data_IF_790066932383
#
_entry.id   IF_790066932383
#
_cell.length_a   1.000
_cell.length_b   1.000
_cell.length_c   1.000
_cell.angle_alpha   90.00
_cell.angle_beta   90.00
_cell.angle_gamma   90.00
#
_symmetry.space_group_name_H-M   'P 1'
#
loop_
_entity.id
_entity.type
_entity.pdbx_description
1 polymer ?
#
# COMPACT_ATOMS: atom_id res chain seq x y z
N UNK A 1 -21.22 -3.92 31.11
CA UNK A 1 -21.55 -3.08 29.67
C UNK A 1 -23.02 -3.36 30.14
N UNK A 2 -23.76 -2.39 29.08
CA UNK A 2 -25.28 -2.22 29.38
C UNK A 2 -25.84 -3.06 28.70
N UNK A 3 -27.55 -3.33 28.98
CA UNK A 3 -27.82 -3.94 27.70
C UNK A 3 -28.71 -3.26 26.73
N UNK A 4 -28.21 -2.15 26.44
CA UNK A 4 -28.15 -1.08 25.39
C UNK A 4 -28.00 -1.19 24.19
N UNK A 5 -26.64 -1.70 24.37
CA UNK A 5 -25.28 -1.79 22.89
C UNK A 5 -26.02 -2.78 22.78
N UNK A 6 -26.15 -3.95 23.19
CA UNK A 6 -26.39 -5.46 22.54
C UNK A 6 -27.47 -5.67 21.91
N UNK A 7 -28.91 -4.41 22.21
CA UNK A 7 -29.75 -5.05 21.46
C UNK A 7 -29.83 -3.58 20.57
N UNK A 8 -28.81 -2.34 20.16
CA UNK A 8 -28.79 -1.97 19.26
C UNK A 8 -27.76 -2.93 17.95
N UNK A 9 -27.12 -3.71 18.44
CA UNK A 9 -26.64 -4.40 17.90
C UNK A 9 -27.04 -5.31 17.36
N UNK A 10 -28.80 -5.83 17.91
CA UNK A 10 -29.67 -6.58 16.90
C UNK A 10 -29.63 -8.14 17.78
N UNK A 11 -28.43 -8.22 19.09
CA UNK A 11 -28.87 -9.67 19.60
C UNK A 11 -29.73 -10.08 20.28
N UNK A 12 -31.15 -9.51 19.79
CA UNK A 12 -32.29 -10.16 20.74
C UNK A 12 -33.32 -10.12 19.50
N UNK A 13 -32.69 -10.37 18.46
CA UNK A 13 -33.71 -10.60 17.22
C UNK A 13 -33.87 -12.21 16.72
N UNK A 14 -34.75 -13.14 16.49
CA UNK A 14 -34.95 -14.65 16.04
C UNK A 14 -34.07 -14.20 15.13
N UNK A 15 -33.50 -14.77 14.63
CA UNK A 15 -32.87 -14.77 12.98
C UNK A 15 -33.45 -16.14 12.32
N UNK A 16 -34.25 -16.08 11.86
CA UNK A 16 -34.74 -17.54 10.79
C UNK A 16 -33.88 -17.17 9.65
N UNK A 17 -33.24 -18.08 9.01
CA UNK A 17 -31.89 -18.50 7.83
C UNK A 17 -32.60 -19.77 7.16
N UNK A 18 -31.50 -19.68 5.79
CA UNK A 18 -32.02 -20.51 4.20
C UNK A 18 -30.85 -19.70 3.76
N UNK A 19 -30.43 -21.09 2.39
CA UNK A 19 -29.17 -21.51 1.94
C UNK A 19 -29.14 -21.68 0.48
N UNK A 20 -27.77 -21.88 0.00
CA UNK A 20 -27.87 -21.38 -1.67
C UNK A 20 -26.48 -21.51 -1.91
N UNK A 21 -25.06 -22.49 -1.84
CA UNK A 21 -24.03 -22.16 -1.72
C UNK A 21 -23.22 -22.06 -3.42
N UNK A 22 -22.80 -21.17 -3.96
CA UNK A 22 -22.05 -20.84 -4.95
C UNK A 22 -23.27 -20.74 -6.37
N UNK A 23 -24.62 -20.85 -5.66
CA UNK A 23 -25.25 -20.85 -6.50
C UNK A 23 -26.02 -21.84 -6.71
N UNK A 24 -25.50 -23.72 -6.60
CA UNK A 24 -26.15 -24.28 -7.06
C UNK A 24 -25.62 -25.96 -6.10
N UNK A 25 -26.52 -26.60 -5.39
CA UNK A 25 -26.45 -27.64 -4.62
C UNK A 25 -26.12 -29.00 -5.40
N UNK A 26 -25.18 -29.76 -5.36
CA UNK A 26 -25.41 -31.10 -5.77
C UNK A 26 -25.38 -32.19 -5.32
N UNK A 27 -26.59 -32.86 -5.47
CA UNK A 27 -27.35 -33.97 -4.91
C UNK A 27 -26.53 -35.02 -5.27
N UNK A 28 -25.77 -35.82 -4.18
CA UNK A 28 -24.91 -37.31 -4.32
C UNK A 28 -26.24 -38.13 -4.11
N UNK A 29 -26.86 -38.38 -5.90
CA UNK A 29 -27.64 -39.48 -5.95
C UNK A 29 -27.61 -39.83 -7.60
N UNK A 30 -26.78 -40.21 -8.05
CA UNK A 30 -26.19 -40.72 -9.26
C UNK A 30 -25.76 -42.14 -9.58
N UNK A 31 -25.14 -42.63 -8.94
CA UNK A 31 -23.95 -44.28 -8.92
C UNK A 31 -24.97 -44.98 -9.90
N UNK A 32 -24.24 -45.31 -11.46
CA UNK A 32 -25.10 -45.93 -12.28
C UNK A 32 -25.30 -45.29 -13.63
N UNK A 33 -24.41 -44.26 -14.03
CA UNK A 33 -24.67 -43.46 -15.59
C UNK A 33 -22.79 -43.55 -15.88
N UNK A 34 -22.40 -43.26 -17.06
CA UNK A 34 -21.59 -43.79 -17.56
C UNK A 34 -20.79 -41.76 -18.13
N UNK A 35 -19.63 -41.47 -17.77
CA UNK A 35 -18.51 -40.76 -17.48
C UNK A 35 -18.05 -40.28 -19.18
N UNK A 36 -19.05 -39.93 -19.55
CA UNK A 36 -18.84 -39.31 -20.77
C UNK A 36 -19.50 -37.71 -21.08
N UNK A 37 -19.53 -36.85 -20.78
CA UNK A 37 -20.34 -35.54 -21.23
C UNK A 37 -20.77 -34.76 -19.94
N UNK A 38 -19.63 -34.29 -19.04
CA UNK A 38 -19.88 -33.43 -18.35
C UNK A 38 -18.72 -31.87 -18.92
N UNK A 39 -19.70 -31.16 -19.66
CA UNK A 39 -19.08 -30.67 -19.87
C UNK A 39 -18.20 -29.08 -19.17
N UNK A 40 -17.13 -28.73 -18.94
CA UNK A 40 -16.53 -27.40 -18.37
C UNK A 40 -17.25 -26.31 -19.08
N UNK A 41 -18.11 -25.76 -18.18
CA UNK A 41 -18.35 -24.53 -17.54
C UNK A 41 -17.75 -23.94 -16.37
N UNK A 42 -16.66 -23.70 -16.40
CA UNK A 42 -16.24 -22.37 -15.35
C UNK A 42 -17.28 -21.40 -15.58
N UNK A 43 -17.66 -20.95 -14.86
CA UNK A 43 -18.47 -19.57 -14.80
C UNK A 43 -17.72 -17.76 -14.82
N UNK A 44 -17.81 -17.47 -15.93
CA UNK A 44 -16.15 -16.68 -16.46
C UNK A 44 -16.30 -15.62 -15.36
N UNK A 45 -16.54 -15.54 -14.07
CA UNK A 45 -16.72 -14.82 -12.98
C UNK A 45 -15.39 -14.82 -12.42
N UNK A 46 -15.42 -16.47 -12.14
CA UNK A 46 -14.56 -17.53 -11.17
C UNK A 46 -13.06 -18.11 -11.66
N UNK A 47 -12.27 -17.10 -11.83
CA UNK A 47 -11.28 -18.05 -12.70
C UNK A 47 -10.21 -18.72 -11.73
N UNK A 48 -10.92 -19.08 -10.68
CA UNK A 48 -9.25 -20.12 -10.37
C UNK A 48 -9.69 -21.56 -10.15
N UNK A 49 -9.54 -22.52 -10.69
CA UNK A 49 -9.53 -23.58 -10.48
C UNK A 49 -8.17 -24.32 -10.70
N UNK A 50 -7.30 -24.32 -9.92
CA UNK A 50 -6.19 -25.17 -10.01
C UNK A 50 -6.03 -26.12 -8.71
N UNK A 51 -5.06 -27.51 -8.92
CA UNK A 51 -4.95 -28.04 -7.75
C UNK A 51 -4.12 -27.39 -6.59
N UNK A 52 -4.35 -28.13 -5.50
CA UNK A 52 -4.37 -27.16 -4.22
C UNK A 52 -3.04 -27.27 -4.49
N UNK A 53 -2.41 -29.06 -4.55
CA UNK A 53 -0.74 -29.06 -4.76
C UNK A 53 -0.09 -27.96 -5.89
N UNK A 54 -0.57 -27.26 -6.46
CA UNK A 54 0.40 -26.35 -7.42
C UNK A 54 -0.24 -24.69 -7.42
N UNK A 55 -0.86 -24.82 -6.16
CA UNK A 55 -1.35 -23.28 -5.67
C UNK A 55 -0.08 -22.95 -4.87
N UNK A 56 0.40 -21.57 -5.40
CA UNK A 56 1.85 -21.13 -5.13
C UNK A 56 1.77 -19.41 -5.92
N UNK A 57 0.93 -18.85 -5.76
CA UNK A 57 0.75 -17.08 -5.44
C UNK A 57 2.00 -16.56 -6.09
N UNK A 58 2.62 -16.22 -5.58
CA UNK A 58 4.41 -15.72 -5.83
C UNK A 58 4.97 -15.70 -7.07
N UNK A 59 4.93 -16.98 -7.29
CA UNK A 59 5.31 -17.10 -8.80
C UNK A 59 4.74 -17.13 -9.23
N UNK A 60 3.27 -16.49 -9.63
CA UNK A 60 2.44 -15.93 -10.89
C UNK A 60 2.76 -14.79 -11.93
N UNK A 61 2.88 -14.88 -12.94
CA UNK A 61 2.92 -14.14 -13.87
C UNK A 61 2.40 -13.47 -14.42
N UNK A 62 2.73 -12.15 -14.70
CA UNK A 62 1.56 -10.90 -15.34
C UNK A 62 1.53 -9.55 -14.65
N UNK A 63 0.37 -9.02 -14.75
CA UNK A 63 -0.20 -8.33 -13.89
C UNK A 63 -1.10 -8.49 -12.74
N UNK A 64 -0.63 -8.48 -11.61
CA UNK A 64 -1.33 -9.21 -10.41
C UNK A 64 -1.83 -7.89 -9.55
N UNK A 65 -2.89 -8.06 -8.38
CA UNK A 65 -3.86 -7.14 -7.65
C UNK A 65 -4.91 -7.11 -8.04
N UNK A 66 -5.57 -5.80 -8.14
CA UNK A 66 -7.07 -5.68 -8.93
C UNK A 66 -7.31 -6.11 -10.26
N UNK A 67 -7.38 -7.11 -10.39
CA UNK A 67 -7.82 -7.68 -11.95
C UNK A 67 -9.05 -8.36 -12.16
N UNK A 68 -9.28 -8.51 -13.82
CA UNK A 68 -10.50 -8.81 -14.41
C UNK A 68 -11.60 -9.90 -13.31
N UNK A 69 -12.51 -9.95 -12.67
CA UNK A 69 -13.09 -11.10 -11.75
C UNK A 69 -12.92 -10.58 -10.64
N UNK A 70 -12.00 -9.69 -9.98
CA UNK A 70 -11.50 -9.08 -8.78
C UNK A 70 -12.89 -7.89 -8.29
N UNK A 71 -13.09 -7.16 -8.90
CA UNK A 71 -14.06 -6.12 -8.45
C UNK A 71 -15.45 -6.10 -9.25
N UNK A 72 -15.69 -6.98 -10.14
CA UNK A 72 -17.12 -7.38 -10.92
C UNK A 72 -18.36 -7.64 -9.77
N UNK A 73 -18.17 -8.40 -8.87
CA UNK A 73 -19.11 -8.84 -7.83
C UNK A 73 -19.35 -7.36 -6.84
N UNK A 74 -18.53 -6.67 -6.24
CA UNK A 74 -18.94 -5.24 -5.74
C UNK A 74 -19.67 -4.29 -6.38
N UNK A 75 -18.81 -4.53 -7.90
CA UNK A 75 -19.72 -3.00 -9.17
C UNK A 75 -21.41 -3.98 -9.05
N UNK A 76 -21.24 -5.13 -9.50
CA UNK A 76 -22.53 -5.74 -9.88
C UNK A 76 -23.59 -5.37 -8.28
N UNK A 77 -23.19 -5.65 -6.76
CA UNK A 77 -23.61 -5.11 -5.70
C UNK A 77 -24.41 -3.50 -6.09
N UNK A 78 -23.26 -3.07 -6.30
CA UNK A 78 -23.72 -1.59 -6.50
C UNK A 78 -25.03 -1.49 -7.73
N UNK A 79 -24.64 -2.03 -8.64
CA UNK A 79 -25.73 -1.92 -9.54
C UNK A 79 -26.90 -2.81 -9.26
N UNK A 80 -27.01 -3.27 -8.44
CA UNK A 80 -28.24 -4.07 -8.13
C UNK A 80 -28.31 -5.34 -8.11
N UNK A 81 -27.69 -6.21 -9.19
CA UNK A 81 -27.26 -7.73 -8.56
C UNK A 81 -27.14 -7.64 -7.09
N UNK A 82 -27.91 -9.27 -7.42
CA UNK A 82 -28.04 -10.05 -6.31
C UNK A 82 -27.61 -11.55 -6.30
N UNK A 83 -27.03 -12.21 -5.16
CA UNK A 83 -26.76 -13.59 -5.03
C UNK A 83 -27.71 -14.26 -4.62
N UNK A 84 -27.60 -15.71 -4.50
CA UNK A 84 -28.07 -16.49 -3.30
C UNK A 84 -26.91 -17.29 -2.69
N UNK A 85 -26.95 -17.17 -1.28
CA UNK A 85 -25.57 -17.95 -0.40
C UNK A 85 -25.94 -18.84 0.66
N UNK A 86 -24.89 -19.32 1.34
CA UNK A 86 -24.61 -20.07 2.66
C UNK A 86 -25.08 -20.36 3.71
N UNK A 87 -25.97 -21.29 3.88
CA UNK A 87 -26.27 -22.15 5.07
C UNK A 87 -25.20 -23.24 5.40
N UNK A 88 -23.90 -22.77 5.08
CA UNK A 88 -22.31 -23.99 4.94
C UNK A 88 -22.50 -24.89 6.11
N UNK A 89 -22.86 -24.38 6.98
CA UNK A 89 -23.22 -25.18 8.46
C UNK A 89 -22.27 -24.78 9.32
N UNK A 90 -21.03 -23.75 8.83
CA UNK A 90 -20.10 -23.42 9.61
C UNK A 90 -19.84 -22.42 10.67
N UNK A 91 -19.01 -22.19 11.84
CA UNK A 91 -19.47 -21.63 12.79
C UNK A 91 -17.85 -20.36 12.92
N UNK A 92 -17.75 -19.29 12.84
CA UNK A 92 -16.85 -18.64 12.98
C UNK A 92 -16.97 -17.72 14.07
N UNK A 93 -16.19 -17.30 15.13
CA UNK A 93 -16.59 -16.63 15.92
C UNK A 93 -16.13 -14.82 15.18
N UNK A 94 -15.18 -14.61 14.50
CA UNK A 94 -15.26 -13.64 13.90
C UNK A 94 -14.76 -13.92 12.06
N UNK A 95 -15.42 -13.21 11.07
CA UNK A 95 -15.70 -13.25 9.65
C UNK A 95 -14.99 -11.77 9.02
N UNK A 96 -14.12 -11.62 8.51
CA UNK A 96 -12.97 -10.57 7.92
C UNK A 96 -13.00 -10.63 6.38
N UNK A 97 -13.41 -9.68 5.57
CA UNK A 97 -13.38 -9.66 4.03
C UNK A 97 -12.39 -8.48 4.26
N UNK A 98 -11.53 -9.28 3.20
CA UNK A 98 -10.23 -8.45 3.02
C UNK A 98 -9.26 -8.82 3.67
N UNK A 99 -8.15 -9.92 3.22
CA UNK A 99 -7.26 -10.76 3.80
C UNK A 99 -5.87 -9.68 3.62
N UNK A 100 -5.99 -8.62 3.57
CA UNK A 100 -4.90 -7.40 3.53
C UNK A 100 -4.46 -7.25 5.11
N UNK A 101 -3.50 -6.64 4.93
CA UNK A 101 -2.60 -6.25 6.38
C UNK A 101 -3.58 -5.94 7.41
N UNK A 102 -4.40 -5.01 6.99
CA UNK A 102 -5.31 -4.84 8.13
C UNK A 102 -6.15 -5.68 8.09
N UNK A 103 -6.77 -6.44 7.40
CA UNK A 103 -7.54 -7.85 7.80
C UNK A 103 -6.98 -8.90 8.69
N UNK A 104 -5.37 -9.46 8.30
CA UNK A 104 -4.54 -9.71 8.62
C UNK A 104 -4.85 -9.73 10.61
N UNK A 105 -4.23 -8.34 10.77
CA UNK A 105 -4.10 -7.69 11.98
C UNK A 105 -5.33 -8.02 12.84
N UNK A 106 -6.68 -7.76 11.88
CA UNK A 106 -7.95 -7.68 12.52
C UNK A 106 -8.24 -9.45 13.05
N UNK A 107 -7.91 -10.61 12.54
CA UNK A 107 -8.43 -11.58 12.48
C UNK A 107 -6.44 -12.00 13.82
N UNK A 108 -5.83 -11.46 13.55
CA UNK A 108 -4.64 -11.89 14.57
C UNK A 108 -4.70 -11.39 16.01
N UNK A 109 -5.68 -9.69 16.15
CA UNK A 109 -5.46 -9.49 17.70
C UNK A 109 -6.52 -9.56 17.97
N UNK A 110 -8.09 -10.62 17.28
CA UNK A 110 -8.58 -11.64 17.76
C UNK A 110 -8.75 -12.78 18.40
N UNK A 111 -7.43 -13.54 17.72
CA UNK A 111 -6.85 -14.56 18.10
C UNK A 111 -6.19 -14.66 19.01
N UNK A 112 -5.25 -13.83 18.99
CA UNK A 112 -4.61 -13.37 20.44
C UNK A 112 -5.78 -13.36 21.74
N UNK A 113 -6.36 -12.54 21.57
CA UNK A 113 -7.42 -12.23 22.69
C UNK A 113 -8.66 -13.30 22.51
N UNK A 114 -8.79 -14.20 21.82
CA UNK A 114 -10.30 -15.11 22.04
C UNK A 114 -9.74 -16.15 22.37
N UNK A 115 -8.06 -16.35 22.36
CA UNK A 115 -7.00 -17.56 22.16
C UNK A 115 -7.19 -18.87 21.33
N UNK A 116 -6.22 -19.46 21.73
CA UNK A 116 -6.59 -20.57 20.03
C UNK A 116 -7.18 -21.36 19.77
N UNK A 117 -8.48 -21.80 20.25
CA UNK A 117 -9.55 -22.13 20.11
C UNK A 117 -10.31 -21.52 18.80
N UNK A 118 -10.45 -20.31 18.86
CA UNK A 118 -11.30 -19.17 18.07
C UNK A 118 -11.25 -19.16 16.67
N UNK A 119 -12.20 -19.16 15.92
CA UNK A 119 -12.54 -19.55 14.76
C UNK A 119 -12.85 -18.75 13.64
N UNK A 120 -11.25 -18.07 12.88
CA UNK A 120 -11.41 -16.66 12.01
C UNK A 120 -11.76 -16.99 10.95
N UNK A 121 -12.50 -16.74 10.27
CA UNK A 121 -13.02 -16.62 8.60
C UNK A 121 -11.99 -15.34 7.68
N UNK A 122 -11.35 -15.06 7.33
CA UNK A 122 -10.31 -14.15 6.39
C UNK A 122 -11.10 -14.90 5.10
N UNK A 123 -11.81 -13.89 4.02
CA UNK A 123 -12.07 -14.26 2.71
C UNK A 123 -11.35 -12.72 2.13
N UNK A 124 -10.58 -13.10 0.99
CA UNK A 124 -9.89 -12.21 0.12
C UNK A 124 -10.54 -12.63 -1.33
N UNK A 125 -10.89 -11.81 -2.29
CA UNK A 125 -11.03 -11.58 -3.92
C UNK A 125 -10.39 -12.08 -4.70
N UNK A 126 -8.78 -11.48 -3.90
CA UNK A 126 -7.61 -12.17 -4.94
C UNK A 126 -6.97 -13.66 -4.78
N UNK A 127 -6.00 -13.81 -5.77
CA UNK A 127 -5.12 -15.39 -5.48
C UNK A 127 -4.32 -15.23 -4.16
N UNK A 128 -3.90 -14.33 -3.60
CA UNK A 128 -3.00 -14.28 -2.66
C UNK A 128 -3.69 -12.92 -1.59
N UNK A 129 -2.96 -13.28 -0.09
CA UNK A 129 -3.09 -12.61 1.02
C UNK A 129 -1.97 -11.17 0.96
N UNK A 130 -2.42 -10.37 1.87
CA UNK A 130 -1.27 -9.29 2.30
C UNK A 130 -1.96 -7.98 0.85
N UNK A 131 -2.81 -8.64 0.08
CA UNK A 131 -3.25 -7.01 -0.40
C UNK A 131 -2.09 -6.37 -1.26
N UNK A 132 -2.14 -4.99 -1.47
CA UNK A 132 -0.99 -4.55 -1.44
C UNK A 132 0.33 -4.88 -0.84
N UNK A 133 0.27 -5.69 0.27
CA UNK A 133 1.40 -6.12 0.63
C UNK A 133 1.99 -7.47 0.45
N UNK A 134 1.94 -7.89 -1.14
CA UNK A 134 1.66 -8.97 -1.75
C UNK A 134 3.29 -8.85 -2.19
N UNK A 135 3.80 -10.52 -2.72
CA UNK A 135 5.83 -10.78 -2.95
C UNK A 135 4.93 -11.59 -4.50
N UNK A 136 6.42 -11.07 -5.31
CA UNK A 136 6.72 -11.85 -6.69
C UNK A 136 7.74 -12.04 -6.44
N UNK A 137 7.98 -13.75 -6.66
CA UNK A 137 9.31 -14.24 -7.32
C UNK A 137 9.40 -14.82 -8.56
N UNK A 138 10.73 -14.37 -8.93
CA UNK A 138 11.42 -14.47 -10.80
C UNK A 138 12.12 -15.19 -10.40
N UNK A 139 12.34 -16.60 -11.28
CA UNK A 139 13.27 -17.32 -11.56
C UNK A 139 14.23 -16.35 -12.83
N UNK A 140 15.67 -16.43 -11.92
CA UNK A 140 16.58 -16.03 -12.91
C UNK A 140 18.29 -16.30 -13.08
N UNK A 141 18.32 -16.62 -13.75
CA UNK A 141 19.88 -17.17 -13.88
C UNK A 141 19.94 -17.84 -12.60
N UNK A 142 19.38 -19.37 -12.51
CA UNK A 142 19.43 -20.22 -11.48
C UNK A 142 19.32 -19.45 -9.91
N UNK A 143 18.53 -18.43 -9.86
CA UNK A 143 18.57 -17.68 -8.37
C UNK A 143 17.22 -17.30 -8.99
N UNK A 144 16.53 -17.15 -7.01
CA UNK A 144 15.01 -17.07 -6.77
C UNK A 144 15.41 -15.31 -6.76
N UNK A 145 14.63 -14.18 -7.16
CA UNK A 145 14.50 -12.71 -7.27
C UNK A 145 13.38 -12.28 -6.41
N UNK A 146 13.42 -11.14 -5.31
CA UNK A 146 12.36 -11.29 -4.65
C UNK A 146 11.98 -9.46 -5.21
N UNK A 147 10.38 -9.41 -5.19
CA UNK A 147 9.78 -8.23 -5.15
C UNK A 147 8.60 -7.80 -4.82
N UNK A 148 8.41 -6.91 -3.84
CA UNK A 148 7.46 -6.09 -3.59
C UNK A 148 6.26 -6.13 -5.04
N UNK A 149 4.93 -6.75 -4.51
CA UNK A 149 3.64 -6.25 -5.91
C UNK A 149 2.99 -4.94 -5.65
N UNK A 150 3.15 -4.44 -4.70
CA UNK A 150 3.19 -3.53 -4.43
C UNK A 150 3.78 -2.13 -3.52
N UNK A 151 3.16 -2.79 -1.95
CA UNK A 151 4.14 -1.54 -0.76
C UNK A 151 5.49 -2.15 -0.71
N UNK A 152 6.34 -1.07 -0.77
CA UNK A 152 8.10 -1.41 -0.45
C UNK A 152 8.34 -1.62 0.84
N UNK A 153 7.89 -0.96 1.69
CA UNK A 153 8.62 -0.69 3.04
C UNK A 153 7.46 -0.04 4.36
N UNK A 154 7.90 -0.09 5.36
CA UNK A 154 7.61 0.43 6.62
C UNK A 154 8.48 2.00 6.45
N UNK A 155 6.98 2.92 6.52
CA UNK A 155 7.70 4.45 6.87
C UNK A 155 7.53 4.65 8.42
N UNK A 156 8.33 5.91 8.71
CA UNK A 156 7.95 5.85 10.11
C UNK A 156 7.39 5.42 11.21
N UNK A 157 8.13 4.45 11.19
CA UNK A 157 7.78 3.67 12.34
C UNK A 157 7.80 3.44 13.79
N UNK A 158 8.52 4.73 14.27
CA UNK A 158 8.97 5.95 15.46
C UNK A 158 7.59 6.20 16.12
N UNK A 159 6.87 6.87 15.15
CA UNK A 159 5.49 7.50 15.05
C UNK A 159 3.95 6.36 14.80
N UNK A 160 4.44 5.21 14.69
CA UNK A 160 3.81 4.08 14.99
C UNK A 160 2.96 4.18 16.22
N UNK A 161 1.71 4.13 16.51
CA UNK A 161 0.98 3.98 17.59
C UNK A 161 1.19 2.79 18.53
N UNK A 162 1.57 2.42 19.91
CA UNK A 162 1.68 1.89 20.44
C UNK A 162 1.25 0.50 20.08
N UNK A 163 -0.19 0.18 20.12
CA UNK A 163 -1.02 -0.79 19.36
C UNK A 163 0.16 -1.43 18.16
N UNK A 164 -0.06 -0.60 16.81
CA UNK A 164 0.79 -0.80 16.14
C UNK A 164 2.50 -1.59 15.80
N UNK A 165 2.86 -0.83 17.06
CA UNK A 165 4.63 -0.72 17.46
C UNK A 165 4.28 -2.85 17.69
N UNK A 166 3.50 -2.69 19.03
CA UNK A 166 3.17 -3.97 20.05
C UNK A 166 3.28 -5.25 18.58
N UNK A 167 1.95 -4.77 17.59
CA UNK A 167 1.89 -5.84 16.56
C UNK A 167 2.79 -6.26 16.01
N UNK A 168 3.78 -5.40 15.59
CA UNK A 168 4.93 -5.46 14.59
C UNK A 168 6.56 -6.43 15.64
N UNK A 169 6.18 -6.33 17.13
CA UNK A 169 7.24 -6.95 18.03
C UNK A 169 6.42 -8.33 18.26
N UNK A 170 5.10 -8.48 18.15
CA UNK A 170 4.10 -9.73 18.60
C UNK A 170 4.67 -10.94 17.54
N UNK A 171 4.42 -10.29 16.09
CA UNK A 171 5.36 -11.18 14.95
C UNK A 171 6.28 -11.49 14.49
N UNK A 172 7.56 -10.74 15.77
CA UNK A 172 8.68 -11.00 15.20
C UNK A 172 9.41 -9.88 14.53
N UNK A 173 8.86 -8.97 13.97
CA UNK A 173 9.35 -8.35 13.82
C UNK A 173 10.67 -7.30 14.06
N UNK A 174 11.78 -8.09 13.97
CA UNK A 174 13.17 -6.73 14.58
C UNK A 174 12.94 -5.82 13.73
N UNK A 175 12.96 -4.37 13.69
CA UNK A 175 12.87 -3.39 12.86
C UNK A 175 14.63 -3.15 13.09
N UNK A 176 15.47 -2.92 14.19
CA UNK A 176 16.83 -2.87 13.87
C UNK A 176 17.51 -3.56 13.28
N UNK A 177 17.45 -4.92 13.37
CA UNK A 177 18.06 -6.14 12.65
C UNK A 177 17.47 -5.86 11.06
N UNK A 178 16.49 -5.81 10.71
CA UNK A 178 15.99 -5.58 9.40
C UNK A 178 16.85 -4.30 9.49
N UNK A 179 17.08 -3.10 9.77
CA UNK A 179 17.82 -2.02 9.30
C UNK A 179 19.31 -2.11 9.22
N UNK A 180 20.07 -3.23 10.08
CA UNK A 180 21.70 -3.51 9.94
C UNK A 180 21.78 -4.52 9.11
N UNK A 181 20.60 -5.61 8.14
CA UNK A 181 20.63 -6.14 7.24
C UNK A 181 20.50 -5.34 5.87
N UNK A 182 19.58 -4.35 5.63
CA UNK A 182 19.81 -3.33 4.66
C UNK A 182 20.54 -2.65 4.75
N UNK A 183 21.71 -2.36 5.48
CA UNK A 183 22.53 -0.99 5.56
C UNK A 183 23.69 -0.74 4.39
N UNK A 184 23.80 -2.03 3.35
CA UNK A 184 24.49 -2.07 2.63
C UNK A 184 23.45 -2.10 1.03
N UNK A 185 22.07 -2.02 1.31
CA UNK A 185 21.44 -1.77 -0.15
C UNK A 185 21.45 -0.41 -0.65
N UNK A 186 21.54 0.11 0.64
CA UNK A 186 21.30 1.79 0.36
C UNK A 186 22.51 2.86 -0.36
N UNK A 187 24.05 1.66 -0.47
CA UNK A 187 24.90 2.46 -1.40
C UNK A 187 24.88 1.28 -2.85
N UNK A 188 23.97 0.16 -2.71
CA UNK A 188 23.84 -0.30 -4.51
C UNK A 188 24.48 0.45 -5.57
N UNK A 189 23.45 0.99 -5.80
CA UNK A 189 23.19 2.23 -6.94
C UNK A 189 23.61 2.83 -7.25
N UNK A 190 24.70 3.38 -5.98
CA UNK A 190 25.66 4.17 -5.87
C UNK A 190 27.32 2.94 -6.31
N UNK A 191 27.33 2.28 -5.87
CA UNK A 191 28.27 1.50 -6.08
C UNK A 191 28.41 1.21 -7.54
N UNK A 192 27.56 1.19 -8.12
CA UNK A 192 27.19 0.81 -9.37
C UNK A 192 27.62 2.04 -10.45
N UNK A 193 27.60 3.02 -9.66
CA UNK A 193 27.91 4.48 -10.22
C UNK A 193 26.86 5.27 -11.15
N UNK A 194 25.36 4.35 -10.26
CA UNK A 194 24.61 4.89 -11.11
C UNK A 194 24.31 6.41 -10.58
N UNK A 195 23.41 7.37 -10.67
CA UNK A 195 22.99 8.63 -10.56
C UNK A 195 21.39 9.02 -10.89
N UNK A 196 20.97 9.81 -9.73
CA UNK A 196 19.53 10.52 -10.28
C UNK A 196 19.90 10.67 -11.75
N UNK A 197 18.22 11.18 -12.65
CA UNK A 197 18.53 11.75 -13.59
C UNK A 197 16.60 11.77 -14.23
N UNK A 198 16.17 13.21 -14.83
CA UNK A 198 15.25 13.49 -14.86
C UNK A 198 14.92 13.48 -16.36
N UNK A 199 14.06 12.60 -17.14
CA UNK A 199 13.60 12.88 -18.24
C UNK A 199 12.25 13.95 -18.57
N UNK A 200 12.86 15.36 -19.90
CA UNK A 200 11.87 15.62 -20.08
C UNK A 200 10.97 15.20 -21.38
N UNK A 201 9.86 14.99 -21.38
CA UNK A 201 9.25 14.49 -22.34
C UNK A 201 8.90 15.53 -23.97
N UNK A 202 8.92 15.60 -25.21
CA UNK A 202 8.40 16.59 -25.66
C UNK A 202 6.68 17.12 -25.54
N UNK A 203 5.84 16.25 -24.97
CA UNK A 203 4.35 16.34 -24.79
C UNK A 203 4.19 17.51 -23.97
N UNK A 204 5.26 17.60 -22.56
CA UNK A 204 5.19 18.11 -21.58
C UNK A 204 6.11 19.55 -21.59
N UNK A 205 7.55 19.60 -22.50
CA UNK A 205 8.43 20.56 -22.37
C UNK A 205 9.33 20.65 -23.77
N UNK A 206 8.65 20.34 -24.78
CA UNK A 206 8.38 20.79 -26.19
C UNK A 206 9.75 20.32 -26.90
N UNK A 207 10.65 19.33 -26.11
CA UNK A 207 11.51 17.87 -26.64
C UNK A 207 11.82 17.19 -25.60
N UNK A 208 12.33 16.10 -26.42
CA UNK A 208 12.86 14.78 -25.77
C UNK A 208 14.34 15.05 -24.38
N UNK A 209 14.29 14.76 -23.82
CA UNK A 209 15.57 15.20 -22.90
C UNK A 209 16.22 14.38 -22.03
N UNK A 210 16.80 13.79 -21.63
CA UNK A 210 17.85 12.82 -20.47
C UNK A 210 18.41 14.00 -19.88
N UNK A 211 17.91 14.67 -18.85
CA UNK A 211 19.01 15.57 -18.08
C UNK A 211 19.86 14.79 -17.09
N UNK A 212 21.12 14.46 -16.95
CA UNK A 212 21.68 13.49 -15.96
C UNK A 212 22.14 14.19 -15.02
N UNK A 213 22.20 13.39 -13.57
CA UNK A 213 22.17 14.24 -12.48
C UNK A 213 21.02 15.03 -11.78
N UNK A 214 20.66 15.11 -10.65
CA UNK A 214 19.84 15.32 -9.78
C UNK A 214 19.73 16.82 -9.07
N UNK A 215 18.60 17.72 -9.27
CA UNK A 215 17.94 18.67 -9.60
C UNK A 215 18.26 18.67 -7.46
N UNK A 216 18.11 17.60 -6.91
CA UNK A 216 18.23 17.84 -5.21
C UNK A 216 19.48 16.49 -5.14
N UNK A 217 20.48 16.46 -6.17
CA UNK A 217 21.52 15.48 -5.81
C UNK A 217 22.43 15.62 -4.35
N UNK A 218 21.84 14.68 -3.72
CA UNK A 218 22.60 14.24 -1.77
C UNK A 218 23.17 15.52 -1.49
N UNK A 219 22.72 16.43 -1.17
CA UNK A 219 23.65 17.41 -0.11
C UNK A 219 23.06 18.61 -0.56
N UNK A 220 23.48 19.52 0.44
CA UNK A 220 23.11 21.41 -0.28
C UNK A 220 24.54 21.83 -0.46
N UNK A 221 25.14 21.15 -1.23
CA UNK A 221 26.38 21.09 -1.98
C UNK A 221 26.39 20.44 -3.92
N UNK A 222 24.94 20.72 -4.28
CA UNK A 222 24.52 20.34 -5.84
C UNK A 222 24.95 21.19 -6.39
N UNK A 223 25.53 21.40 -7.89
CA UNK A 223 25.28 22.16 -8.98
C UNK A 223 23.92 22.45 -9.83
N UNK A 224 23.07 23.32 -8.64
CA UNK A 224 21.97 23.81 -9.19
C UNK A 224 21.82 24.40 -10.47
N UNK A 225 22.29 24.97 -10.36
CA UNK A 225 22.23 25.95 -12.04
C UNK A 225 22.77 25.65 -12.86
N UNK A 226 24.25 24.60 -12.87
CA UNK A 226 24.65 24.30 -14.05
C UNK A 226 23.80 22.79 -14.50
N UNK A 227 23.15 22.42 -13.44
CA UNK A 227 22.07 21.29 -14.03
C UNK A 227 20.72 22.22 -14.58
N UNK A 228 20.32 22.85 -14.05
CA UNK A 228 19.05 23.27 -14.05
C UNK A 228 19.53 23.88 -15.95
N UNK A 229 20.86 24.54 -16.54
CA UNK A 229 21.34 24.92 -17.62
C UNK A 229 21.22 23.95 -18.59
N UNK A 230 21.36 22.41 -18.42
CA UNK A 230 21.47 21.18 -18.89
C UNK A 230 19.45 20.55 -19.58
N UNK A 231 18.51 21.47 -18.46
CA UNK A 231 17.41 21.03 -19.20
C UNK A 231 16.69 22.11 -20.22
N UNK A 232 15.60 21.78 -20.82
CA UNK A 232 14.86 22.40 -21.73
C UNK A 232 14.34 23.22 -21.48
N UNK A 233 14.06 23.61 -20.31
CA UNK A 233 13.57 25.17 -19.55
C UNK A 233 13.78 26.53 -20.18
N UNK A 234 12.85 27.16 -20.51
CA UNK A 234 13.46 28.32 -21.26
C UNK A 234 14.29 29.38 -19.73
N UNK A 235 15.00 30.16 -19.89
CA UNK A 235 15.57 31.22 -19.08
C UNK A 235 14.88 31.36 -17.42
N UNK A 236 14.11 32.31 -18.01
CA UNK A 236 13.14 32.87 -17.18
C UNK A 236 12.55 31.30 -16.50
N UNK A 237 11.66 30.20 -16.80
CA UNK A 237 11.25 29.16 -16.00
C UNK A 237 12.50 28.70 -15.27
N UNK A 238 13.23 28.67 -15.16
CA UNK A 238 14.60 28.30 -14.56
C UNK A 238 14.90 29.11 -13.30
N UNK A 239 14.93 30.65 -13.77
CA UNK A 239 15.29 31.86 -12.79
C UNK A 239 13.83 31.55 -11.48
N UNK A 240 12.50 31.28 -12.46
CA UNK A 240 11.31 31.12 -10.91
C UNK A 240 11.39 29.64 -10.39
N UNK A 241 11.81 28.73 -10.93
CA UNK A 241 12.68 27.50 -10.14
C UNK A 241 13.60 27.87 -8.84
N UNK A 242 14.88 28.53 -9.30
CA UNK A 242 16.05 28.82 -8.67
C UNK A 242 15.51 29.96 -7.47
N UNK A 243 14.56 30.71 -7.75
CA UNK A 243 13.49 31.74 -6.82
C UNK A 243 13.13 31.22 -5.91
N UNK A 244 12.17 30.08 -6.38
CA UNK A 244 11.02 29.39 -5.62
C UNK A 244 11.72 28.28 -4.28
N UNK A 245 12.60 27.70 -4.54
CA UNK A 245 13.16 26.82 -3.87
C UNK A 245 14.77 27.74 -3.31
N UNK A 246 15.33 28.28 -3.51
CA UNK A 246 16.76 29.31 -2.47
C UNK A 246 16.44 30.58 -1.94
N UNK A 247 15.22 31.34 -2.58
CA UNK A 247 15.13 32.47 -2.24
C UNK A 247 13.73 32.30 -1.42
N UNK A 248 12.32 31.74 -1.87
CA UNK A 248 11.26 32.10 -1.29
C UNK A 248 10.45 33.22 -1.67
N UNK A 249 9.14 32.67 -2.55
CA UNK A 249 8.02 34.20 -3.39
C UNK A 249 8.12 34.72 -2.38
N UNK A 250 7.86 36.17 -2.77
CA UNK A 250 7.01 37.35 -1.44
C UNK A 250 5.79 36.94 -1.73
N UNK A 251 4.74 37.23 -0.62
CA UNK A 251 3.55 36.35 -0.29
C UNK A 251 2.38 37.64 0.27
N UNK A 252 1.71 38.44 -0.47
CA UNK A 252 1.05 39.42 -0.50
C UNK A 252 0.32 38.80 0.34
N UNK A 253 -0.52 39.52 1.31
CA UNK A 253 -2.08 39.64 2.22
C UNK A 253 -1.71 38.06 3.15
N UNK A 254 -0.57 37.70 3.51
CA UNK A 254 -0.47 36.42 4.12
C UNK A 254 0.11 36.90 5.92
N UNK A 255 1.13 38.35 5.83
CA UNK A 255 1.26 39.08 7.20
C UNK A 255 0.12 39.17 8.10
N UNK A 256 0.45 39.45 9.30
CA UNK A 256 -0.17 39.24 10.65
C UNK A 256 -1.71 38.23 10.92
N UNK A 257 -1.52 36.98 9.46
CA UNK A 257 -2.50 35.80 10.07
C UNK A 257 -0.92 34.92 11.03
N UNK A 258 -2.15 34.40 11.96
CA UNK A 258 -1.42 33.15 13.27
C UNK A 258 -1.31 31.81 12.11
N UNK A 259 0.08 30.93 12.53
CA UNK A 259 0.00 29.95 12.05
C UNK A 259 -1.30 28.96 11.90
N UNK A 260 -2.15 29.01 12.96
CA UNK A 260 -2.96 28.30 12.61
C UNK A 260 -3.98 28.85 11.20
N UNK A 261 -4.41 29.97 11.29
CA UNK A 261 -4.67 30.51 10.38
C UNK A 261 -4.13 30.48 8.34
N UNK A 262 -2.78 30.68 8.86
CA UNK A 262 -1.98 30.37 7.59
C UNK A 262 -2.53 28.77 6.99
N UNK A 263 -2.17 27.76 7.89
CA UNK A 263 -2.43 26.63 8.06
C UNK A 263 -3.75 26.21 7.19
N UNK A 264 -4.50 26.93 7.86
CA UNK A 264 -5.97 26.99 7.21
C UNK A 264 -6.30 27.09 6.12
N UNK A 265 -5.82 28.01 6.02
CA UNK A 265 -5.77 29.05 4.47
C UNK A 265 -5.56 27.90 3.38
N UNK A 266 -4.12 27.83 3.69
CA UNK A 266 -3.20 26.50 2.66
C UNK A 266 -4.67 25.50 2.89
N UNK A 267 -4.52 24.80 3.73
CA UNK A 267 -5.84 23.67 3.44
C UNK A 267 -7.00 23.38 3.01
N UNK A 268 -7.30 25.06 2.10
CA UNK A 268 -8.07 25.26 1.08
C UNK A 268 -8.02 25.27 -0.57
N UNK A 269 -6.71 25.37 -0.54
CA UNK A 269 -6.47 25.52 -1.76
C UNK A 269 -5.41 24.21 -2.31
N UNK A 270 -4.98 24.17 -3.50
CA UNK A 270 -4.05 23.24 -4.14
C UNK A 270 -2.49 24.20 -4.20
N UNK A 271 -1.35 23.16 -3.98
CA UNK A 271 -0.16 23.69 -4.49
C UNK A 271 -0.01 24.67 -5.50
N UNK A 272 -0.63 23.96 -6.60
CA UNK A 272 -0.59 25.02 -8.03
C UNK A 272 -1.63 26.30 -7.82
N UNK A 273 -2.47 26.35 -6.81
CA UNK A 273 -3.32 27.55 -7.10
C UNK A 273 -2.28 28.39 -5.89
N UNK A 274 -1.29 27.74 -5.08
CA UNK A 274 -0.71 28.91 -3.89
C UNK A 274 0.53 28.94 -4.79
N UNK A 275 1.22 28.37 -5.92
CA UNK A 275 2.43 28.75 -6.50
C UNK A 275 1.32 30.05 -8.01
N UNK A 276 0.48 30.17 -8.45
CA UNK A 276 0.26 30.55 -9.44
C UNK A 276 -0.67 32.07 -8.59
N UNK A 277 -1.25 32.08 -7.79
CA UNK A 277 -2.19 33.15 -7.27
C UNK A 277 -1.37 33.70 -6.11
N UNK A 278 -0.89 33.30 -5.52
CA UNK A 278 0.08 33.46 -4.16
C UNK A 278 1.32 33.64 -4.44
N UNK A 279 2.42 32.77 -4.59
CA UNK A 279 3.55 33.16 -5.15
C UNK A 279 3.56 34.07 -6.66
N UNK A 280 2.80 33.92 -7.53
CA UNK A 280 3.11 34.54 -8.24
C UNK A 280 4.03 33.91 -9.88
N UNK A 281 4.39 32.58 -9.17
CA UNK A 281 5.19 31.37 -10.16
C UNK A 281 4.35 31.20 -11.37
N UNK A 282 5.41 31.41 -12.51
CA UNK A 282 4.47 31.64 -14.45
C UNK A 282 4.05 29.55 -14.48
N UNK A 283 3.05 29.86 -15.09
CA UNK A 283 2.37 28.26 -15.45
C UNK A 283 3.32 27.33 -15.70
N UNK A 284 4.31 27.63 -16.47
CA UNK A 284 5.47 27.00 -16.99
C UNK A 284 6.61 26.28 -16.03
N UNK A 285 6.05 26.54 -14.82
CA UNK A 285 7.02 26.04 -13.69
C UNK A 285 6.43 24.74 -13.41
N UNK A 286 4.94 24.70 -13.21
CA UNK A 286 4.12 23.65 -12.66
C UNK A 286 4.35 22.36 -13.11
N UNK A 287 4.93 21.85 -14.61
CA UNK A 287 5.10 20.72 -14.93
C UNK A 287 6.55 20.66 -14.52
N UNK A 288 7.27 21.41 -13.93
CA UNK A 288 8.50 20.90 -13.32
C UNK A 288 8.38 20.41 -11.98
N UNK A 289 7.59 21.42 -11.55
CA UNK A 289 7.11 21.22 -9.89
C UNK A 289 6.36 19.99 -9.44
N UNK A 290 5.37 18.97 -10.70
CA UNK A 290 4.73 18.15 -10.58
C UNK A 290 5.26 16.65 -11.39
N UNK A 291 6.05 16.42 -12.34
CA UNK A 291 6.72 15.72 -13.18
C UNK A 291 7.07 14.68 -11.64
N UNK A 292 8.26 15.46 -11.22
CA UNK A 292 9.21 14.11 -10.28
C UNK A 292 8.77 13.73 -9.40
N UNK A 293 7.08 14.97 -8.83
CA UNK A 293 6.52 14.40 -7.71
C UNK A 293 5.29 13.55 -7.71
N UNK A 294 4.69 13.72 -9.04
CA UNK A 294 3.32 12.81 -9.42
C UNK A 294 3.89 11.46 -8.78
N UNK A 295 4.62 11.14 -9.31
CA UNK A 295 4.94 9.72 -9.08
C UNK A 295 4.47 9.02 -7.98
N UNK A 296 5.06 9.89 -6.34
CA UNK A 296 5.51 9.04 -5.20
C UNK A 296 4.00 9.14 -4.73
N UNK A 297 2.52 9.35 -4.72
CA UNK A 297 1.58 9.42 -4.59
C UNK A 297 0.14 9.31 -5.39
N UNK A 298 0.46 8.71 -6.56
CA UNK A 298 -1.05 8.72 -7.47
C UNK A 298 -2.29 8.89 -6.67
N UNK A 299 -2.21 10.21 -6.12
CA UNK A 299 -3.59 11.20 -5.97
C UNK A 299 -2.38 12.40 -6.87
N UNK A 300 -3.41 12.69 -7.85
CA UNK A 300 -2.56 14.21 -8.23
C UNK A 300 -2.57 15.05 -6.98
N UNK A 301 -1.20 15.97 -7.16
CA UNK A 301 -1.13 16.92 -6.06
C UNK A 301 -1.30 18.10 -5.80
N UNK A 302 -2.61 18.20 -7.05
CA UNK A 302 -3.46 19.39 -6.72
C UNK A 302 -4.84 19.42 -5.56
N UNK A 303 -4.46 19.21 -4.35
CA UNK A 303 -5.34 19.01 -3.06
C UNK A 303 -4.62 19.05 -1.85
N UNK A 304 -3.90 18.43 -1.48
CA UNK A 304 -2.76 18.79 -0.39
C UNK A 304 -2.06 19.29 0.29
N UNK A 305 -2.18 20.54 0.05
CA UNK A 305 -0.85 21.53 1.04
C UNK A 305 -0.16 21.33 2.38
N UNK A 306 -1.28 20.61 3.58
CA UNK A 306 -0.69 20.23 4.41
C UNK A 306 0.38 19.54 4.30
N UNK A 307 0.29 18.12 3.38
CA UNK A 307 1.00 17.71 2.71
C UNK A 307 2.60 18.04 2.44
N UNK A 308 2.36 19.08 1.11
CA UNK A 308 3.20 19.51 0.28
C UNK A 308 4.62 20.67 1.67
N UNK A 309 3.41 21.20 2.68
CA UNK A 309 3.88 21.73 3.74
C UNK A 309 5.05 20.56 4.59
N UNK A 310 4.36 19.66 4.96
CA UNK A 310 5.09 18.24 5.36
C UNK A 310 6.83 17.89 4.68
N UNK A 311 6.16 17.67 3.16
CA UNK A 311 7.59 17.05 2.59
C UNK A 311 8.68 18.45 2.40
N UNK A 312 8.33 19.25 2.65
CA UNK A 312 9.40 20.40 2.39
C UNK A 312 9.15 21.22 0.74
N UNK A 313 7.79 21.34 0.56
CA UNK A 313 7.50 22.02 -0.83
C UNK A 313 8.05 22.98 -1.03
N UNK A 314 8.92 23.45 -1.88
CA UNK A 314 9.36 25.19 -1.73
C UNK A 314 8.46 25.77 -2.15
N UNK A 315 8.49 27.09 -1.90
CA UNK A 315 7.54 28.13 -2.01
C UNK A 315 6.86 28.94 -0.64
N UNK A 316 7.49 27.83 0.61
CA UNK A 316 6.40 28.55 1.87
C UNK A 316 7.42 29.31 2.86
N UNK A 317 8.71 29.58 2.47
CA UNK A 317 9.85 30.09 3.21
C UNK A 317 9.50 31.33 3.75
N UNK A 318 8.81 32.16 3.23
CA UNK A 318 8.10 33.38 3.99
C UNK A 318 7.24 33.58 4.86
N UNK A 319 6.36 32.43 5.03
CA UNK A 319 5.08 32.00 5.84
C UNK A 319 5.59 31.44 7.11
N UNK A 320 7.13 31.34 7.82
CA UNK A 320 7.02 31.14 9.16
C UNK A 320 6.09 29.87 9.99
N UNK A 321 5.98 28.83 9.20
CA UNK A 321 5.18 27.88 9.28
C UNK A 321 5.94 27.24 10.60
N UNK A 322 4.99 26.53 11.50
CA UNK A 322 5.38 26.07 12.52
C UNK A 322 5.13 24.51 11.98
N UNK A 323 6.07 23.72 12.84
CA UNK A 323 6.37 22.40 12.68
C UNK A 323 4.67 21.42 12.72
N UNK A 324 4.13 21.05 11.79
CA UNK A 324 2.77 20.00 12.14
C UNK A 324 3.05 19.72 14.01
N UNK A 325 2.25 18.98 14.55
CA UNK A 325 2.53 18.36 15.66
C UNK A 325 2.88 16.87 15.61
N UNK A 326 3.24 16.14 15.96
CA UNK A 326 3.28 14.83 16.19
C UNK A 326 2.33 14.14 15.94
N UNK A 327 1.15 14.29 16.63
CA UNK A 327 -0.10 13.72 17.20
C UNK A 327 -1.12 15.03 16.32
N UNK A 328 -1.51 14.81 15.15
CA UNK A 328 -3.15 15.66 14.65
C UNK A 328 -3.75 14.98 13.69
N UNK A 329 -4.96 15.56 13.14
CA UNK A 329 -5.57 14.95 12.10
C UNK A 329 -5.06 15.40 10.99
N UNK A 330 -3.82 16.65 10.76
CA UNK A 330 -3.02 16.60 9.67
C UNK A 330 -2.16 15.92 9.37
N UNK A 331 -1.39 15.18 10.22
CA UNK A 331 -0.24 14.55 10.59
C UNK A 331 -0.85 12.76 10.45
N UNK A 332 -2.22 12.50 10.70
CA UNK A 332 -2.55 10.77 10.41
C UNK A 332 -3.16 11.17 9.26
N UNK A 333 -3.34 11.95 7.77
CA UNK A 333 -3.43 11.79 6.88
C UNK A 333 -2.13 11.01 6.42
N UNK A 334 -3.15 9.92 5.45
CA UNK A 334 -1.39 8.73 5.74
C UNK A 334 -0.51 8.86 4.40
N UNK A 335 -0.80 10.18 3.73
CA UNK A 335 0.43 10.53 2.84
C UNK A 335 0.87 11.58 3.38
N UNK A 336 0.61 12.75 4.56
CA UNK A 336 1.17 13.50 5.47
C UNK A 336 2.40 13.03 5.78
N UNK A 337 2.31 11.78 6.75
CA UNK A 337 3.51 11.01 7.52
C UNK A 337 4.87 10.70 6.56
N UNK A 338 4.15 11.12 4.97
CA UNK A 338 5.73 10.39 4.42
C UNK A 338 6.43 11.97 3.81
N UNK A 339 5.81 12.81 4.02
CA UNK A 339 6.54 13.96 4.01
C UNK A 339 7.25 15.02 5.31
N UNK A 340 6.33 14.65 6.31
CA UNK A 340 6.82 14.86 7.15
C UNK A 340 8.55 14.14 8.08
N UNK A 341 8.17 13.37 7.31
CA UNK A 341 10.01 12.52 7.29
C UNK A 341 11.34 12.94 7.30
N UNK A 342 11.71 13.89 6.06
CA UNK A 342 12.67 14.11 6.00
C UNK A 342 13.05 15.55 6.55
N UNK A 343 12.04 16.14 6.98
CA UNK A 343 12.01 17.37 8.19
C UNK A 343 11.71 17.74 9.42
N UNK A 344 11.29 16.17 9.47
CA UNK A 344 10.75 16.11 11.16
C UNK A 344 11.48 14.63 11.97
N UNK A 345 11.73 13.43 11.12
CA UNK A 345 11.66 11.92 11.83
C UNK A 345 12.85 11.62 11.13
N UNK A 346 13.73 11.91 12.50
CA UNK A 346 15.03 10.46 12.19
C UNK A 346 15.14 9.50 12.15
N UNK A 347 15.02 8.48 11.15
CA UNK A 347 14.98 6.95 10.69
C UNK A 347 14.41 6.71 8.97
N UNK A 348 15.38 5.91 8.66
CA UNK A 348 15.43 5.63 7.54
C UNK A 348 14.22 4.40 7.25
N UNK A 349 13.67 4.30 6.13
CA UNK A 349 12.33 3.35 6.36
C UNK A 349 12.96 1.90 6.26
N UNK A 350 12.25 0.88 7.02
CA UNK A 350 12.47 -0.80 6.88
C UNK A 350 11.71 -1.27 5.52
N UNK A 351 12.80 -1.75 5.06
CA UNK A 351 12.39 -2.14 3.74
C UNK A 351 12.86 -3.93 3.56
N UNK A 352 12.63 -4.44 3.43
CA UNK A 352 12.39 -6.34 3.04
C UNK A 352 12.44 -6.40 1.62
N UNK A 353 12.97 -7.48 1.28
CA UNK A 353 13.78 -7.65 -0.50
C UNK A 353 11.99 -8.68 -1.29
N UNK A 354 10.81 -8.68 -0.49
CA UNK A 354 9.91 -8.59 -0.74
C UNK A 354 8.84 -7.40 -0.66
N UNK A 355 9.31 -6.79 0.04
CA UNK A 355 8.11 -5.26 0.70
C UNK A 355 7.71 -5.94 2.09
N UNK A 356 6.67 -5.25 2.09
CA UNK A 356 5.59 -5.76 3.13
C UNK A 356 5.36 -7.22 3.30
N UNK A 357 5.12 -7.39 2.07
CA UNK A 357 4.83 -9.59 2.17
C UNK A 357 5.57 -9.75 3.19
N UNK A 358 6.63 -9.69 3.41
CA UNK A 358 7.28 -9.98 4.88
C UNK A 358 6.64 -10.03 5.87
N UNK A 359 5.67 -9.10 6.47
CA UNK A 359 4.66 -8.56 7.38
C UNK A 359 3.43 -9.21 7.59
N UNK A 360 3.01 -9.55 5.61
CA UNK A 360 1.91 -10.27 5.78
C UNK A 360 2.33 -11.82 6.35
N UNK A 361 3.39 -12.45 6.03
CA UNK A 361 3.55 -13.75 5.73
C UNK A 361 3.67 -14.16 7.32
N UNK A 362 4.71 -13.08 8.35
CA UNK A 362 4.61 -13.54 10.03
C UNK A 362 3.03 -13.14 10.77
N UNK A 363 2.30 -12.17 10.22
CA UNK A 363 1.13 -12.29 10.72
C UNK A 363 -0.06 -13.67 10.37
N UNK A 364 0.71 -14.04 8.99
CA UNK A 364 -0.10 -15.44 9.07
C UNK A 364 0.58 -16.47 10.09
N UNK A 365 1.70 -16.66 9.75
CA UNK A 365 2.59 -17.50 11.08
C UNK A 365 2.09 -17.52 12.18
N UNK A 366 1.92 -16.22 12.68
CA UNK A 366 1.52 -15.99 14.11
C UNK A 366 0.56 -16.57 14.21
N UNK A 367 -1.07 -16.61 13.67
CA UNK A 367 -2.01 -17.00 13.63
C UNK A 367 -1.47 -18.81 13.17
N UNK A 368 -1.20 -19.47 12.43
CA UNK A 368 -1.04 -20.35 11.30
C UNK A 368 0.56 -20.59 11.60
N UNK A 369 1.40 -21.61 12.81
CA UNK A 369 2.79 -21.58 12.77
C UNK A 369 2.98 -22.17 11.82
N UNK A 370 2.22 -23.59 11.27
CA UNK A 370 2.82 -24.92 10.64
C UNK A 370 2.53 -24.34 9.20
N UNK A 371 1.92 -23.41 8.75
CA UNK A 371 1.93 -22.52 7.47
C UNK A 371 3.00 -21.98 6.95
N UNK A 372 4.34 -21.64 7.86
CA UNK A 372 5.21 -20.97 7.80
C UNK A 372 5.85 -21.05 8.29
N UNK A 373 7.28 -21.99 7.83
CA UNK A 373 8.36 -22.38 8.40
C UNK A 373 9.79 -21.55 8.97
N UNK A 374 10.06 -21.86 10.48
CA UNK A 374 11.54 -20.98 11.17
C UNK A 374 10.39 -20.18 12.15
N UNK A 375 11.39 -19.16 12.72
CA UNK A 375 10.86 -18.06 14.11
C UNK A 375 10.98 -16.85 14.04
N UNK A 376 12.46 -16.71 13.11
CA UNK A 376 12.92 -15.83 12.81
C UNK A 376 12.52 -15.00 11.54
N UNK A 377 12.63 -13.08 11.98
CA UNK A 377 12.56 -12.15 10.49
C UNK A 377 12.94 -13.34 9.20
N UNK A 378 14.07 -13.32 9.08
CA UNK A 378 15.02 -13.92 8.20
C UNK A 378 14.75 -15.17 7.41
N UNK A 379 14.52 -16.06 8.22
CA UNK A 379 13.87 -17.75 7.96
C UNK A 379 12.90 -17.35 6.68
N UNK A 380 11.68 -16.44 7.08
CA UNK A 380 10.41 -15.86 6.41
C UNK A 380 10.68 -15.09 5.35
N UNK A 381 11.99 -14.80 4.79
CA UNK A 381 12.46 -14.26 3.84
C UNK A 381 12.03 -14.93 2.82
N UNK A 382 13.24 -16.19 2.98
CA UNK A 382 13.25 -17.40 1.64
C UNK A 382 12.12 -18.95 1.64
N UNK A 383 11.96 -18.98 3.13
CA UNK A 383 10.98 -19.84 3.42
C UNK A 383 9.49 -20.15 2.31
N UNK A 384 9.52 -21.30 2.10
CA UNK A 384 8.02 -21.51 1.04
C UNK A 384 6.75 -21.59 1.84
N UNK A 385 5.74 -21.16 1.90
CA UNK A 385 4.46 -20.70 2.69
C UNK A 385 3.69 -21.68 2.28
N UNK A 386 3.02 -22.76 3.01
CA UNK A 386 2.23 -24.00 2.76
C UNK A 386 0.62 -22.90 2.38
N UNK A 387 -0.01 -22.85 1.76
CA UNK A 387 -1.14 -22.39 1.29
C UNK A 387 -2.02 -23.25 1.62
N UNK A 388 -1.75 -24.58 1.71
CA UNK A 388 -2.89 -25.67 1.74
C UNK A 388 -3.52 -25.36 3.29
N UNK A 389 -2.99 -25.18 4.24
CA UNK A 389 -3.49 -24.75 5.50
C UNK A 389 -4.22 -23.30 5.47
N UNK A 390 -4.36 -22.73 4.75
CA UNK A 390 -4.48 -21.11 4.50
C UNK A 390 -5.94 -21.41 4.07
N UNK A 391 -6.19 -22.35 2.92
CA UNK A 391 -7.49 -22.49 2.19
C UNK A 391 -8.30 -23.30 3.36
N UNK A 392 -9.04 -22.93 3.86
CA UNK A 392 -10.17 -23.99 4.56
C UNK A 392 -11.14 -24.34 3.44
N UNK A 393 -10.72 -25.85 3.37
CA UNK A 393 -11.56 -26.79 2.81
C UNK A 393 -12.32 -26.42 1.23
N UNK A 394 -11.65 -26.65 0.26
CA UNK A 394 -12.07 -27.11 -1.10
C UNK A 394 -11.48 -28.31 -1.32
N UNK A 395 -11.27 -29.13 -0.46
CA UNK A 395 -11.12 -30.63 -0.65
C UNK A 395 -12.42 -31.64 -0.57
N UNK A 396 -13.02 -31.76 -1.93
CA UNK A 396 -13.57 -32.93 -2.23
C UNK A 396 -13.03 -33.17 -3.61
N UNK A 397 -11.68 -33.64 -3.05
CA UNK A 397 -10.74 -35.12 -4.61
C UNK A 397 -12.08 -35.98 -5.04
N UNK A 398 -12.24 -35.83 -6.07
CA UNK A 398 -12.87 -36.74 -6.72
C UNK A 398 -12.79 -38.17 -6.78
N UNK A 399 -13.83 -38.89 -5.71
CA UNK A 399 -13.52 -39.90 -5.80
C UNK A 399 -15.40 -40.73 -5.84
N UNK A 400 -15.70 -40.53 -7.12
CA UNK A 400 -16.80 -40.69 -7.15
C UNK A 400 -17.26 -41.42 -8.68
#
# INVERSE_FOLDING_TARGET
>A
MSKGYDRDLGMGRDITRRDFLNGVAVTVGGSLLPSQKLSSAADPWFGYNRPQQAYYPPAETGMRGSHSGSFEVAHGFRDGRTWTGEDSGERYDMVVVGGGLSGLSAGFFFHDNAGPGSRVLILDNHDDFGGHAKRNEFSYGGRTLLLNGGTSNLEAVDHYSTVARTLLAAVGLDLERAEAADATSRSFYRSLGLTGSTFFSRESFGEDRLVTGSAGGFGPNGDRQGWLAQTPLSEDVRRDIVMLEEIGPTLDGWSGLSDGERKTRLARMSYATFLLEHARIRPEVIPSMTTDRKACFVLALMRCQPLCLGMGYPGFQQLDLQPLSRVGPLTHIGAASMGVNDSLVGGPPSSFPDGNATLARLLVRAMIPDALPGSTLEDSIMAHLDYSGLIGMTHLCASG
#
